data_IF_637283597588
#
_entry.id   IF_637283597588
#
_cell.length_a   1.000
_cell.length_b   1.000
_cell.length_c   1.000
_cell.angle_alpha   90.00
_cell.angle_beta   90.00
_cell.angle_gamma   90.00
#
_symmetry.space_group_name_H-M   'P 1'
#
loop_
_entity.id
_entity.type
_entity.pdbx_description
1 polymer ?
#
# COMPACT_ATOMS: atom_id res chain seq x y z
N UNK A 1 18.15 40.31 6.98
CA UNK A 1 18.55 38.71 6.68
C UNK A 1 17.73 37.92 6.37
N UNK A 2 17.45 36.49 5.28
CA UNK A 2 17.17 35.74 5.36
C UNK A 2 17.24 35.16 6.00
N UNK A 3 16.47 33.87 7.60
CA UNK A 3 16.86 33.01 8.20
C UNK A 3 17.57 31.92 7.29
N UNK A 4 18.60 31.54 7.80
CA UNK A 4 19.25 30.22 7.65
C UNK A 4 19.86 29.75 8.93
N UNK A 5 19.93 28.09 7.98
CA UNK A 5 19.83 27.12 9.20
C UNK A 5 21.08 26.05 8.67
N UNK A 6 21.58 25.10 9.22
CA UNK A 6 22.30 24.25 8.80
C UNK A 6 22.23 22.70 9.86
N UNK A 7 22.06 21.47 9.08
CA UNK A 7 22.55 20.31 9.73
C UNK A 7 23.55 19.57 9.13
N UNK A 8 23.60 18.70 9.68
CA UNK A 8 24.65 17.29 9.23
C UNK A 8 23.64 16.52 8.44
N UNK A 9 22.38 16.61 8.59
CA UNK A 9 21.35 15.85 8.21
C UNK A 9 20.40 16.40 7.71
N UNK A 10 19.40 16.47 6.65
CA UNK A 10 18.67 17.16 5.95
C UNK A 10 17.45 16.12 5.72
N UNK A 11 16.30 16.01 5.90
CA UNK A 11 15.29 14.82 5.40
C UNK A 11 14.31 15.71 4.71
N UNK A 12 13.83 15.48 3.76
CA UNK A 12 13.05 16.33 2.82
C UNK A 12 11.24 15.38 2.45
N UNK A 13 10.41 15.37 3.37
CA UNK A 13 9.03 14.51 3.35
C UNK A 13 9.56 13.60 4.89
N UNK A 14 8.08 13.90 5.75
CA UNK A 14 8.12 13.49 6.79
C UNK A 14 6.79 12.06 6.86
N UNK A 15 6.93 11.61 5.62
CA UNK A 15 6.51 10.09 5.24
C UNK A 15 7.17 9.31 6.10
N UNK A 16 6.63 7.94 5.97
CA UNK A 16 6.99 6.69 6.34
C UNK A 16 8.63 6.70 6.63
N UNK A 17 9.16 6.37 5.34
CA UNK A 17 10.53 6.75 5.14
C UNK A 17 11.50 7.75 5.94
N UNK A 18 10.83 9.32 5.26
CA UNK A 18 11.48 10.40 5.79
C UNK A 18 11.37 10.42 7.54
N UNK A 19 10.32 9.82 8.60
CA UNK A 19 10.53 10.33 9.70
C UNK A 19 11.49 8.76 10.37
N UNK A 20 11.17 7.55 9.47
CA UNK A 20 12.49 6.53 10.36
C UNK A 20 13.96 7.26 10.15
N UNK A 21 14.21 7.77 8.48
CA UNK A 21 15.26 8.12 8.54
C UNK A 21 15.50 9.26 9.07
N UNK A 22 15.18 10.47 9.68
CA UNK A 22 15.35 11.45 10.46
C UNK A 22 15.71 10.92 11.96
N UNK A 23 15.13 9.61 12.56
CA UNK A 23 14.58 9.59 13.92
C UNK A 23 16.33 8.36 13.44
N UNK A 24 15.70 7.62 12.99
CA UNK A 24 17.52 6.77 12.41
C UNK A 24 18.79 7.57 12.42
N UNK A 25 18.78 8.56 12.12
CA UNK A 25 20.25 9.42 12.16
C UNK A 25 20.35 10.64 13.38
N UNK A 26 19.09 10.89 13.76
CA UNK A 26 19.51 11.42 15.03
C UNK A 26 19.69 10.29 16.34
N UNK A 27 19.61 9.25 16.07
CA UNK A 27 19.91 8.02 17.10
C UNK A 27 21.38 7.86 16.94
N UNK A 28 22.08 8.38 15.59
CA UNK A 28 23.18 8.12 15.33
C UNK A 28 23.95 9.01 15.55
N UNK A 29 23.59 10.21 16.46
CA UNK A 29 23.91 11.59 17.22
C UNK A 29 23.90 12.35 16.21
N UNK A 30 23.73 12.46 15.03
CA UNK A 30 24.11 13.56 14.15
C UNK A 30 22.78 14.43 14.40
N UNK A 31 23.04 16.24 13.89
CA UNK A 31 21.86 17.40 13.91
C UNK A 31 21.27 16.88 12.67
N UNK A 32 19.87 17.17 12.87
CA UNK A 32 19.01 16.47 11.59
C UNK A 32 18.00 17.51 11.82
N UNK A 33 17.64 17.91 10.57
CA UNK A 33 16.43 18.89 10.13
C UNK A 33 15.57 18.03 9.33
N UNK A 34 14.31 17.96 9.61
CA UNK A 34 13.29 17.58 8.83
C UNK A 34 11.98 18.28 8.68
N UNK A 35 11.92 18.53 7.18
CA UNK A 35 11.30 19.65 6.18
C UNK A 35 9.74 18.84 6.01
N UNK A 36 8.47 19.14 6.19
CA UNK A 36 7.26 18.88 5.46
C UNK A 36 6.43 20.07 5.27
N UNK A 37 5.63 20.12 4.66
CA UNK A 37 5.02 21.24 3.85
C UNK A 37 3.04 21.03 4.75
N UNK A 38 3.38 19.33 4.77
CA UNK A 38 1.86 19.59 5.95
C UNK A 38 2.17 19.69 7.02
N UNK A 39 1.35 20.14 7.51
CA UNK A 39 0.83 20.41 8.98
C UNK A 39 0.96 19.62 10.45
N UNK A 40 1.09 18.13 10.04
CA UNK A 40 1.73 17.32 10.82
C UNK A 40 2.21 16.16 10.42
N UNK A 41 3.57 15.79 11.21
CA UNK A 41 4.27 14.79 10.51
C UNK A 41 3.59 13.64 9.97
N UNK A 42 4.07 12.48 9.79
CA UNK A 42 3.86 10.62 9.21
C UNK A 42 3.32 10.70 7.60
N UNK A 43 2.77 11.60 7.19
CA UNK A 43 3.21 12.28 5.40
C UNK A 43 1.47 11.42 4.86
N UNK A 44 1.42 10.89 3.81
CA UNK A 44 0.60 10.42 3.37
C UNK A 44 -0.52 9.40 4.03
N UNK A 45 1.15 8.01 4.37
CA UNK A 45 0.26 6.65 4.79
C UNK A 45 -0.24 7.38 5.71
N UNK A 46 0.26 8.20 6.56
CA UNK A 46 -0.58 8.24 8.27
C UNK A 46 -1.95 9.07 8.15
N UNK A 47 -1.47 9.92 7.49
CA UNK A 47 -2.63 11.46 7.81
C UNK A 47 -3.91 10.82 6.81
N UNK A 48 -3.90 10.50 5.52
CA UNK A 48 -4.43 10.08 3.76
C UNK A 48 -4.39 9.32 3.31
N UNK A 49 -3.85 8.10 3.96
CA UNK A 49 -3.82 6.58 3.21
C UNK A 49 -3.56 5.79 4.24
N UNK A 50 -2.64 4.99 4.60
CA UNK A 50 -3.10 3.70 5.33
C UNK A 50 -3.75 3.65 6.34
N UNK A 51 -3.73 4.62 7.14
CA UNK A 51 -3.82 4.62 8.96
C UNK A 51 -5.64 4.69 8.38
N UNK A 52 -6.04 6.06 7.80
CA UNK A 52 -7.37 5.86 7.79
C UNK A 52 -8.34 4.93 6.83
N UNK A 53 -7.97 4.24 5.85
CA UNK A 53 -8.19 3.74 5.27
C UNK A 53 -7.80 2.11 5.74
N UNK A 54 -7.43 1.84 7.01
CA UNK A 54 -7.73 0.62 7.64
C UNK A 54 -8.50 0.72 8.88
N UNK A 55 -8.54 2.03 9.01
CA UNK A 55 -9.51 1.91 10.29
C UNK A 55 -11.19 1.76 9.95
N UNK A 56 -11.12 3.01 8.40
CA UNK A 56 -12.53 2.41 7.92
C UNK A 56 -12.74 1.10 7.57
N UNK A 57 -12.01 0.38 6.67
CA UNK A 57 -12.12 -0.63 6.46
C UNK A 57 -12.38 -1.72 7.76
N UNK A 58 -12.03 -1.76 8.88
CA UNK A 58 -11.80 -2.65 10.07
C UNK A 58 -13.59 -1.98 10.76
N UNK A 59 -13.98 -1.25 10.19
CA UNK A 59 -15.57 -0.21 10.66
C UNK A 59 -16.61 -1.04 9.83
N UNK A 60 -16.36 -1.59 8.28
CA UNK A 60 -16.60 -1.99 6.93
C UNK A 60 -16.92 -3.57 7.16
N UNK A 61 -15.92 -4.11 7.65
CA UNK A 61 -15.57 -5.65 7.90
C UNK A 61 -16.27 -6.18 9.44
N UNK A 62 -16.26 -5.58 10.38
CA UNK A 62 -17.25 -5.48 11.64
C UNK A 62 -18.89 -6.00 11.38
N UNK A 63 -19.59 -4.75 10.24
CA UNK A 63 -20.64 -4.84 9.82
C UNK A 63 -21.24 -5.67 8.65
N UNK A 64 -20.07 -6.16 8.06
CA UNK A 64 -20.36 -7.52 7.59
C UNK A 64 -20.63 -8.66 8.23
N UNK A 65 -19.53 -8.77 8.93
CA UNK A 65 -19.30 -9.83 10.34
C UNK A 65 -20.91 -9.78 10.66
N UNK A 66 -21.45 -8.97 11.35
CA UNK A 66 -22.49 -8.74 12.36
C UNK A 66 -23.75 -9.71 11.40
N UNK A 67 -24.01 -8.59 10.12
CA UNK A 67 -24.94 -8.98 9.20
C UNK A 67 -24.65 -10.42 8.54
N UNK A 68 -23.39 -11.17 9.03
CA UNK A 68 -23.16 -12.62 8.27
C UNK A 68 -23.97 -13.26 9.41
N UNK A 69 -23.87 -13.18 10.84
CA UNK A 69 -24.26 -13.75 11.91
C UNK A 69 -25.78 -14.15 11.76
N UNK A 70 -26.11 -13.80 11.43
CA UNK A 70 -27.96 -13.96 10.30
C UNK A 70 -27.83 -15.28 10.17
N UNK A 71 -27.05 -16.04 9.56
CA UNK A 71 -26.59 -17.56 8.54
C UNK A 71 -26.53 -18.35 9.99
N UNK A 72 -25.75 -17.43 11.12
CA UNK A 72 -25.58 -18.21 12.22
C UNK A 72 -26.40 -18.42 13.49
N UNK A 73 -27.73 -17.88 13.09
CA UNK A 73 -28.51 -17.82 14.12
C UNK A 73 -28.74 -16.68 14.96
N UNK A 74 -27.82 -15.38 14.50
CA UNK A 74 -28.31 -14.16 15.55
C UNK A 74 -28.38 -13.08 14.31
N UNK A 75 -29.38 -12.50 14.60
CA UNK A 75 -29.64 -11.56 13.61
C UNK A 75 -30.01 -9.92 14.36
N UNK A 76 -29.02 -9.02 13.91
CA UNK A 76 -28.96 -7.77 14.62
C UNK A 76 -30.15 -6.74 13.53
N UNK A 77 -30.61 -5.74 13.86
CA UNK A 77 -30.98 -4.58 13.26
C UNK A 77 -30.13 -4.02 12.33
N UNK A 78 -30.98 -3.52 11.05
CA UNK A 78 -30.12 -2.11 10.28
C UNK A 78 -29.19 -1.52 11.23
N UNK A 79 -28.01 -1.08 10.79
CA UNK A 79 -27.61 -0.17 11.37
C UNK A 79 -27.77 0.86 11.02
N UNK A 80 -27.89 2.18 12.52
CA UNK A 80 -27.80 3.43 11.91
C UNK A 80 -26.20 3.68 12.07
N UNK A 81 -25.92 3.93 10.61
CA UNK A 81 -25.05 4.74 10.35
C UNK A 81 -24.31 6.31 11.12
N UNK A 82 -24.05 6.97 11.82
CA UNK A 82 -23.45 8.29 11.98
C UNK A 82 -22.02 8.87 11.39
N UNK A 83 -21.77 9.28 10.07
CA UNK A 83 -20.69 9.57 9.49
C UNK A 83 -20.01 10.26 9.87
N UNK A 84 -20.39 11.41 11.26
CA UNK A 84 -19.68 12.61 11.60
C UNK A 84 -18.82 11.78 12.68
N UNK A 85 -19.59 11.03 13.53
CA UNK A 85 -18.98 9.33 14.60
C UNK A 85 -17.92 8.56 13.78
N UNK A 86 -18.21 8.03 12.68
CA UNK A 86 -17.20 7.55 12.11
C UNK A 86 -16.06 8.38 11.35
N UNK A 87 -16.07 9.44 10.85
CA UNK A 87 -15.22 10.40 11.03
C UNK A 87 -14.50 10.92 11.66
N UNK A 88 -14.82 11.46 13.11
CA UNK A 88 -14.54 11.54 14.18
C UNK A 88 -13.56 10.74 14.87
N UNK A 89 -14.10 9.47 14.71
CA UNK A 89 -13.02 8.12 15.43
C UNK A 89 -12.08 7.98 14.31
N UNK A 90 -11.66 8.18 12.75
CA UNK A 90 -11.22 7.89 12.30
C UNK A 90 -9.90 9.01 12.49
N UNK A 91 -10.56 10.16 12.84
CA UNK A 91 -9.65 11.51 12.97
C UNK A 91 -8.80 11.38 13.96
N UNK A 92 -9.84 10.76 15.10
CA UNK A 92 -8.79 10.08 16.59
C UNK A 92 -7.78 9.66 16.68
N UNK A 93 -7.79 8.38 15.51
CA UNK A 93 -6.71 7.28 15.17
C UNK A 93 -5.84 8.16 14.26
N UNK A 94 -6.06 9.13 13.87
CA UNK A 94 -4.79 10.02 13.27
C UNK A 94 -4.07 10.56 14.14
N UNK A 95 -4.85 11.78 14.75
CA UNK A 95 -4.73 12.67 15.69
C UNK A 95 -3.78 12.13 16.80
N UNK A 96 -3.75 10.45 17.23
CA UNK A 96 -3.12 9.97 18.48
C UNK A 96 -1.69 9.54 17.69
N UNK A 97 -1.48 9.00 16.48
CA UNK A 97 -0.65 8.41 16.04
C UNK A 97 0.77 9.65 15.29
N UNK A 98 0.08 10.75 15.08
CA UNK A 98 0.59 12.11 14.68
C UNK A 98 1.11 12.72 16.20
N UNK A 99 0.52 12.58 17.20
CA UNK A 99 1.09 12.80 18.42
C UNK A 99 2.42 12.21 19.01
N UNK A 100 2.35 11.03 18.62
CA UNK A 100 3.52 10.10 18.77
C UNK A 100 4.79 10.38 18.38
N UNK A 101 4.45 10.39 16.70
CA UNK A 101 5.60 10.69 15.85
C UNK A 101 6.04 11.98 15.89
N UNK A 102 5.35 13.14 16.66
CA UNK A 102 5.65 14.54 16.66
C UNK A 102 6.42 14.04 18.45
N UNK A 103 6.13 13.48 19.25
CA UNK A 103 7.17 13.42 20.99
C UNK A 103 8.24 12.55 20.37
N UNK A 104 8.18 11.89 19.78
CA UNK A 104 9.27 10.91 19.24
C UNK A 104 10.32 11.95 18.38
N UNK A 105 9.93 12.47 17.42
CA UNK A 105 10.79 13.73 17.06
C UNK A 105 11.46 14.63 18.05
N UNK A 106 10.71 15.36 18.97
CA UNK A 106 11.41 16.29 20.31
C UNK A 106 12.28 15.05 20.90
N UNK A 107 11.75 13.87 21.38
CA UNK A 107 12.70 13.25 22.20
C UNK A 107 14.23 12.65 21.54
N UNK A 108 14.08 12.73 19.96
CA UNK A 108 15.70 12.72 19.51
C UNK A 108 16.16 14.22 19.45
N UNK A 109 15.32 15.54 19.23
CA UNK A 109 16.03 16.39 19.28
C UNK A 109 15.81 16.69 17.61
N UNK A 110 15.23 15.88 16.85
CA UNK A 110 14.64 16.48 15.35
C UNK A 110 14.37 18.01 15.10
N UNK A 111 14.92 18.79 14.59
CA UNK A 111 14.12 20.06 14.12
C UNK A 111 12.85 19.92 13.47
N UNK A 112 12.14 20.24 13.01
CA UNK A 112 11.20 19.99 12.40
C UNK A 112 10.83 21.59 11.91
N UNK A 113 11.15 21.63 10.23
CA UNK A 113 10.66 23.02 9.98
C UNK A 113 9.28 22.79 8.75
N UNK A 114 8.21 23.23 8.99
CA UNK A 114 7.59 23.12 8.13
C UNK A 114 7.47 23.99 7.32
N UNK A 115 7.42 23.78 5.81
CA UNK A 115 7.40 24.17 4.84
C UNK A 115 8.16 23.67 3.48
N UNK A 116 7.59 24.16 2.55
CA UNK A 116 7.96 23.26 1.16
C UNK A 116 9.14 23.56 0.75
N UNK A 117 10.24 22.38 0.54
CA UNK A 117 11.71 22.48 0.32
C UNK A 117 12.17 22.32 -1.00
N UNK A 118 12.39 22.88 -2.16
CA UNK A 118 13.56 23.24 -3.24
C UNK A 118 14.61 23.14 -3.36
N UNK A 119 15.34 22.43 -3.83
CA UNK A 119 16.75 22.49 -3.86
C UNK A 119 17.51 24.02 -4.98
N UNK A 120 18.38 24.51 -4.50
CA UNK A 120 19.19 25.93 -5.12
C UNK A 120 19.96 25.35 -4.95
N UNK A 121 21.25 24.02 -5.03
CA UNK A 121 22.40 23.76 -5.09
C UNK A 121 22.46 22.14 -4.61
N UNK A 122 23.22 21.47 -4.83
CA UNK A 122 23.28 20.17 -3.79
C UNK A 122 23.65 20.49 -2.84
N UNK A 123 23.80 21.12 -2.03
CA UNK A 123 24.15 21.72 -0.48
C UNK A 123 22.97 22.79 0.32
N UNK A 124 22.35 23.00 -1.06
CA UNK A 124 21.10 24.31 -0.31
C UNK A 124 19.96 23.85 -0.75
N UNK A 125 19.32 24.40 0.11
CA UNK A 125 17.81 24.35 0.02
C UNK A 125 17.06 25.60 0.12
N UNK A 126 15.87 26.08 -0.72
CA UNK A 126 15.01 27.21 -0.08
C UNK A 126 13.67 26.71 0.42
N UNK A 127 13.03 27.24 1.31
CA UNK A 127 12.28 26.20 2.49
C UNK A 127 11.05 27.45 2.78
N UNK A 128 9.80 27.26 1.89
CA UNK A 128 8.78 28.29 1.99
C UNK A 128 8.16 27.68 2.61
N UNK A 129 8.10 28.75 3.71
CA UNK A 129 7.21 28.53 5.15
C UNK A 129 5.82 29.74 5.15
N UNK A 130 5.09 29.20 6.21
CA UNK A 130 4.45 30.67 6.76
C UNK A 130 4.52 31.83 7.00
N UNK A 131 5.95 31.82 7.12
CA UNK A 131 6.43 33.10 7.47
C UNK A 131 7.45 33.68 7.13
N UNK A 132 7.41 33.35 5.79
CA UNK A 132 9.06 33.39 4.97
C UNK A 132 9.76 32.35 4.00
N UNK A 133 10.28 32.80 3.24
CA UNK A 133 11.79 31.65 2.83
C UNK A 133 12.90 31.76 3.95
N UNK A 134 13.21 30.73 4.09
CA UNK A 134 14.10 30.27 5.18
C UNK A 134 15.21 29.58 3.71
N UNK A 135 16.91 29.52 4.02
CA UNK A 135 17.90 29.12 3.46
C UNK A 135 18.29 27.56 4.65
N UNK A 136 18.69 26.39 3.72
CA UNK A 136 18.52 25.54 4.90
C UNK A 136 20.11 24.89 3.98
N UNK A 137 20.43 24.86 4.94
CA UNK A 137 22.49 23.97 4.31
C UNK A 137 22.60 22.90 4.65
N UNK A 138 23.21 21.52 4.15
CA UNK A 138 23.02 20.73 4.49
C UNK A 138 24.67 19.95 4.53
N UNK A 139 25.34 18.51 5.18
CA UNK A 139 26.29 18.14 4.83
C UNK A 139 26.01 16.78 3.83
N UNK A 140 24.62 16.38 4.21
CA UNK A 140 23.83 14.94 3.39
C UNK A 140 22.27 15.50 3.28
N UNK A 141 21.77 15.12 2.15
CA UNK A 141 20.42 15.07 2.22
C UNK A 141 19.62 13.96 1.80
N UNK A 142 18.53 13.70 2.32
CA UNK A 142 18.02 12.43 2.17
C UNK A 142 16.72 13.13 1.45
N UNK A 143 16.03 12.88 0.05
CA UNK A 143 14.77 12.88 -0.46
C UNK A 143 13.67 11.92 -0.11
N UNK A 144 13.08 11.93 0.74
CA UNK A 144 11.74 11.37 1.14
C UNK A 144 10.49 12.18 0.69
N UNK A 145 9.92 12.77 -0.75
CA UNK A 145 9.52 13.60 -1.11
C UNK A 145 8.21 12.97 -1.38
N UNK A 146 7.98 11.37 -1.32
CA UNK A 146 6.62 10.38 -1.95
C UNK A 146 6.13 10.95 -3.26
N UNK A 147 5.08 10.46 -3.22
CA UNK A 147 4.30 10.90 -4.46
C UNK A 147 2.96 11.28 -4.39
N UNK A 148 2.25 11.26 -5.79
CA UNK A 148 0.48 11.81 -5.11
C UNK A 148 -0.31 10.93 -6.61
N UNK A 149 -1.64 11.11 -6.51
CA UNK A 149 -2.38 10.45 -7.14
C UNK A 149 -2.13 10.56 -8.13
N UNK A 150 -2.38 9.61 -9.70
CA UNK A 150 -1.96 10.09 -10.76
C UNK A 150 -3.52 10.71 -11.37
N UNK A 151 -3.78 11.21 -12.45
CA UNK A 151 -4.55 11.71 -13.48
C UNK A 151 -4.61 11.11 -14.64
N UNK A 152 -6.01 11.35 -14.99
CA UNK A 152 -6.60 10.55 -16.10
C UNK A 152 -6.83 11.60 -17.39
N UNK A 153 -6.49 12.18 -18.33
CA UNK A 153 -7.12 12.97 -19.43
C UNK A 153 -8.35 12.20 -19.80
N UNK A 154 -9.05 13.61 -19.90
CA UNK A 154 -11.04 13.57 -19.50
C UNK A 154 -11.43 13.14 -18.50
N UNK A 155 -11.01 13.08 -17.45
CA UNK A 155 -11.34 13.62 -16.38
C UNK A 155 -11.31 14.88 -15.45
N UNK A 156 -12.16 15.52 -15.22
CA UNK A 156 -12.05 16.80 -14.55
C UNK A 156 -11.37 16.78 -12.89
N UNK A 157 -10.04 16.54 -13.09
CA UNK A 157 -9.72 16.04 -11.54
C UNK A 157 -10.04 17.36 -10.64
N UNK A 158 -10.33 18.32 -10.62
CA UNK A 158 -10.30 19.55 -9.50
C UNK A 158 -12.21 19.35 -9.23
N UNK A 159 -12.57 18.63 -9.72
CA UNK A 159 -14.46 18.55 -9.70
C UNK A 159 -14.46 17.95 -8.25
N UNK A 160 -15.69 18.92 -7.56
CA UNK A 160 -15.73 17.79 -6.17
C UNK A 160 -16.32 16.55 -6.12
N UNK A 161 -16.81 16.15 -7.27
CA UNK A 161 -17.40 14.76 -7.38
C UNK A 161 -16.48 13.93 -7.94
N UNK A 162 -15.34 14.47 -8.19
CA UNK A 162 -14.35 13.80 -8.55
C UNK A 162 -13.07 13.42 -7.14
N UNK A 163 -13.54 12.04 -6.96
CA UNK A 163 -12.25 11.51 -5.75
C UNK A 163 -10.95 10.97 -6.26
N UNK A 164 -10.17 11.60 -5.15
CA UNK A 164 -9.12 10.61 -5.49
C UNK A 164 -8.46 9.77 -4.25
N UNK A 165 -8.26 9.05 -3.62
CA UNK A 165 -7.73 8.08 -2.44
C UNK A 165 -8.06 9.24 -1.12
N UNK A 166 -7.13 10.35 -1.32
CA UNK A 166 -7.48 11.29 -0.21
C UNK A 166 -8.24 11.70 0.06
N UNK A 167 -9.62 12.44 -0.83
CA UNK A 167 -10.52 13.00 -0.58
C UNK A 167 -11.79 12.20 -0.19
N UNK A 168 -11.42 10.95 -1.06
CA UNK A 168 -12.46 9.63 -0.41
C UNK A 168 -12.64 9.60 1.23
N UNK A 169 -11.27 9.69 1.29
CA UNK A 169 -10.94 9.28 3.10
C UNK A 169 -11.33 10.13 3.72
N UNK A 170 -11.82 11.43 3.66
CA UNK A 170 -12.90 12.14 3.99
C UNK A 170 -13.81 11.95 4.20
N UNK A 171 -14.57 11.08 3.51
CA UNK A 171 -15.75 10.37 3.85
C UNK A 171 -17.08 11.62 3.96
N UNK A 172 -17.01 12.53 3.08
CA UNK A 172 -17.93 13.70 3.83
C UNK A 172 -19.02 12.99 3.29
N UNK A 173 -19.73 12.56 2.52
CA UNK A 173 -21.08 11.79 2.22
C UNK A 173 -21.03 10.18 1.30
N UNK A 174 -22.40 9.40 1.43
CA UNK A 174 -22.07 8.48 0.52
C UNK A 174 -23.01 8.65 -0.18
N UNK A 175 -22.26 8.76 -1.31
CA UNK A 175 -22.93 8.54 -3.07
C UNK A 175 -23.78 7.60 -3.28
N UNK A 176 -25.08 7.74 -3.50
CA UNK A 176 -25.61 6.25 -4.18
C UNK A 176 -25.53 5.78 -5.12
N UNK A 177 -24.80 6.09 -5.66
CA UNK A 177 -23.62 5.44 -7.18
C UNK A 177 -22.41 6.03 -7.11
N UNK A 178 -21.00 4.92 -6.97
CA UNK A 178 -19.92 5.53 -6.86
C UNK A 178 -19.04 4.29 -8.06
N UNK A 179 -18.33 5.52 -8.94
CA UNK A 179 -17.45 4.58 -9.40
C UNK A 179 -16.17 4.72 -9.55
N UNK A 180 -15.66 3.26 -9.49
CA UNK A 180 -14.20 3.63 -8.88
C UNK A 180 -13.12 3.23 -10.23
N UNK A 181 -12.35 4.01 -10.97
CA UNK A 181 -11.63 3.84 -11.66
C UNK A 181 -10.06 3.58 -11.65
N UNK A 182 -9.84 1.64 -12.02
CA UNK A 182 -8.72 0.95 -11.50
C UNK A 182 -9.34 0.16 -10.21
N UNK A 183 -9.02 -1.13 -10.64
CA UNK A 183 -9.09 -2.41 -9.78
C UNK A 183 -7.57 -2.70 -9.22
N UNK A 184 -7.07 -1.74 -8.38
CA UNK A 184 -5.93 -1.92 -8.33
C UNK A 184 -6.12 -1.94 -6.42
N UNK A 185 -5.40 -2.15 -5.77
CA UNK A 185 -5.39 -2.20 -3.96
C UNK A 185 -6.53 -0.95 -3.73
N UNK A 186 -5.90 0.45 -3.79
CA UNK A 186 -6.75 1.62 -3.60
C UNK A 186 -8.16 1.10 -3.74
N UNK A 187 -8.34 1.51 -4.95
CA UNK A 187 -9.74 1.59 -5.81
C UNK A 187 -10.75 0.39 -5.06
N UNK A 188 -10.21 -1.19 -4.67
CA UNK A 188 -10.89 -2.24 -3.93
C UNK A 188 -11.55 -1.35 -2.59
N UNK A 189 -10.29 -1.25 -1.71
CA UNK A 189 -10.38 -1.04 -0.52
C UNK A 189 -11.43 -0.12 -0.30
N UNK A 190 -11.13 0.84 -0.86
CA UNK A 190 -12.48 2.02 -0.80
C UNK A 190 -13.54 2.17 -1.54
N UNK A 191 -13.78 0.82 -2.35
CA UNK A 191 -15.13 0.33 -2.78
C UNK A 191 -15.45 -0.39 -1.97
N UNK A 192 -15.46 -0.79 -1.64
CA UNK A 192 -15.64 -1.83 -0.04
C UNK A 192 -16.08 -1.27 1.21
N UNK A 193 -15.25 0.05 1.59
CA UNK A 193 -15.73 1.00 2.63
C UNK A 193 -16.91 1.55 2.09
N UNK A 194 -17.28 2.16 0.74
CA UNK A 194 -18.62 3.01 0.77
C UNK A 194 -19.78 1.75 -0.06
N UNK A 195 -19.36 0.50 -0.32
CA UNK A 195 -20.17 -0.34 -0.46
C UNK A 195 -20.90 -0.94 0.65
N UNK A 196 -19.99 -0.67 1.87
CA UNK A 196 -20.72 -1.29 3.00
C UNK A 196 -21.40 0.03 3.79
N UNK A 197 -21.25 0.90 3.44
CA UNK A 197 -21.83 2.12 4.04
C UNK A 197 -23.11 2.35 2.92
N UNK A 198 -23.19 1.62 1.88
CA UNK A 198 -24.36 1.77 1.01
C UNK A 198 -24.35 2.14 0.14
N UNK A 199 -23.15 2.65 -0.73
CA UNK A 199 -22.98 3.22 -1.95
C UNK A 199 -23.59 1.74 -2.72
N UNK A 200 -23.77 2.16 -3.74
CA UNK A 200 -24.04 0.83 -5.48
C UNK A 200 -22.25 1.30 -6.20
N UNK A 201 -21.69 0.38 -5.94
CA UNK A 201 -20.42 0.74 -6.19
C UNK A 201 -19.91 -0.22 -7.59
N UNK A 202 -19.40 0.41 -8.92
CA UNK A 202 -18.92 0.17 -9.63
C UNK A 202 -17.64 0.22 -9.97
N UNK A 203 -16.54 -0.94 -10.30
CA UNK A 203 -15.39 -0.80 -10.72
C UNK A 203 -15.04 -0.74 -12.77
N UNK A 204 -15.01 -0.12 -13.09
CA UNK A 204 -14.05 0.05 -14.20
C UNK A 204 -12.21 -0.13 -14.10
N UNK A 205 -11.94 -1.52 -14.84
CA UNK A 205 -10.40 -1.32 -14.71
C UNK A 205 -10.14 -1.99 -16.62
N UNK A 206 -9.26 -0.91 -16.83
CA UNK A 206 -8.31 -1.33 -17.81
C UNK A 206 -7.69 -2.60 -18.89
N UNK A 207 -6.93 -3.22 -17.39
CA UNK A 207 -6.52 -4.86 -17.61
C UNK A 207 -7.87 -5.72 -17.48
N UNK A 208 -6.92 -6.97 -18.23
CA UNK A 208 -8.48 -8.19 -18.22
C UNK A 208 -8.28 -8.53 -16.74
N UNK A 209 -7.52 -7.96 -15.43
CA UNK A 209 -7.52 -8.70 -14.53
C UNK A 209 -7.64 -8.05 -13.18
N UNK A 210 -8.25 -8.07 -12.00
CA UNK A 210 -7.69 -6.92 -10.73
C UNK A 210 -7.20 -7.34 -10.49
N UNK A 211 -5.98 -6.35 -9.63
CA UNK A 211 -4.56 -6.57 -8.66
C UNK A 211 -4.05 -6.93 -9.74
N UNK A 212 -3.29 -6.25 -10.88
CA UNK A 212 -2.39 -6.65 -11.41
C UNK A 212 -0.76 -6.59 -11.31
N UNK A 213 -0.61 -7.93 -11.09
CA UNK A 213 0.99 -8.10 -9.93
C UNK A 213 0.31 -9.25 -9.46
N UNK A 214 -0.61 -9.43 -9.15
CA UNK A 214 -1.06 -10.56 -8.48
C UNK A 214 -1.42 -11.65 -8.86
N UNK A 215 -1.11 -13.07 -8.41
CA UNK A 215 -1.66 -14.11 -8.99
C UNK A 215 -3.33 -14.05 -9.48
N UNK A 216 -3.73 -15.10 -10.50
CA UNK A 216 -4.94 -15.07 -10.56
C UNK A 216 -5.76 -15.58 -9.48
N UNK A 217 -5.27 -16.82 -9.06
CA UNK A 217 -5.58 -17.78 -8.22
C UNK A 217 -6.06 -17.27 -6.68
N UNK A 218 -5.40 -16.14 -6.33
CA UNK A 218 -5.33 -15.62 -5.40
C UNK A 218 -6.49 -14.27 -5.47
N UNK A 219 -6.68 -14.15 -6.68
CA UNK A 219 -7.58 -12.44 -6.92
C UNK A 219 -8.78 -13.52 -7.16
N UNK A 220 -9.23 -14.32 -7.47
CA UNK A 220 -10.37 -15.43 -7.49
C UNK A 220 -11.44 -15.33 -6.29
N UNK A 221 -11.01 -15.76 -5.05
CA UNK A 221 -11.50 -15.83 -4.25
C UNK A 221 -12.18 -14.32 -3.79
N UNK A 222 -11.71 -13.01 -3.83
CA UNK A 222 -12.07 -11.76 -3.58
C UNK A 222 -12.67 -11.19 -4.75
N UNK A 223 -12.66 -11.66 -6.01
CA UNK A 223 -13.54 -10.94 -7.36
C UNK A 223 -14.75 -11.73 -6.91
N UNK A 224 -14.50 -12.88 -6.31
CA UNK A 224 -16.23 -14.00 -6.55
C UNK A 224 -16.74 -12.85 -5.37
N UNK A 225 -16.51 -12.57 -4.15
CA UNK A 225 -17.30 -11.95 -3.18
C UNK A 225 -17.51 -10.17 -3.61
N UNK A 226 -16.28 -9.44 -4.37
CA UNK A 226 -17.50 -8.20 -4.72
C UNK A 226 -18.03 -8.53 -6.20
N UNK A 227 -17.91 -9.44 -6.36
CA UNK A 227 -19.43 -9.19 -7.33
C UNK A 227 -20.62 -9.45 -7.19
N UNK A 228 -20.65 -10.18 -5.48
CA UNK A 228 -21.94 -9.85 -4.83
C UNK A 228 -21.90 -8.46 -4.21
N UNK A 229 -20.78 -8.13 -4.02
CA UNK A 229 -21.08 -6.52 -2.71
C UNK A 229 -21.77 -5.33 -3.93
N UNK A 230 -20.62 -5.57 -5.38
CA UNK A 230 -20.26 -4.40 -5.95
C UNK A 230 -21.95 -4.40 -7.25
N UNK A 231 -22.08 -3.33 -7.82
CA UNK A 231 -23.30 -3.18 -8.75
C UNK A 231 -22.59 -3.75 -10.05
N UNK A 232 -21.24 -3.50 -10.14
CA UNK A 232 -20.84 -4.46 -11.59
C UNK A 232 -19.18 -4.06 -11.26
N UNK A 233 -18.40 -4.63 -12.41
CA UNK A 233 -17.17 -4.93 -12.13
C UNK A 233 -16.87 -4.99 -13.98
N UNK A 234 -16.13 -4.11 -14.51
CA UNK A 234 -16.02 -4.17 -16.17
C UNK A 234 -14.60 -3.78 -16.10
N UNK A 235 -13.61 -5.09 -16.72
CA UNK A 235 -12.49 -5.77 -16.83
C UNK A 235 -12.17 -5.29 -18.10
N UNK A 236 -11.14 -5.06 -18.94
CA UNK A 236 -10.49 -4.60 -20.05
C UNK A 236 -11.59 -3.47 -20.73
N UNK A 237 -11.57 -2.58 -19.70
CA UNK A 237 -12.85 -1.68 -20.12
C UNK A 237 -11.99 -0.34 -19.60
N UNK A 238 -12.00 0.85 -20.58
CA UNK A 238 -11.50 2.37 -20.12
C UNK A 238 -12.60 3.23 -20.42
N UNK A 239 -12.14 4.40 -19.10
CA UNK A 239 -13.10 5.40 -18.94
C UNK A 239 -12.37 6.81 -19.74
N UNK A 240 -13.12 7.03 -20.83
CA UNK A 240 -12.46 8.24 -21.99
C UNK A 240 -13.04 9.55 -21.57
N UNK A 241 -14.07 9.87 -21.31
CA UNK A 241 -14.21 10.95 -20.43
C UNK A 241 -15.69 10.80 -19.34
N UNK A 242 -15.21 11.82 -18.46
CA UNK A 242 -16.22 12.05 -17.25
C UNK A 242 -16.62 13.75 -17.57
N UNK A 243 -17.83 13.83 -17.35
CA UNK A 243 -18.57 15.21 -17.54
C UNK A 243 -19.70 15.45 -16.49
N UNK A 244 -19.62 16.46 -15.79
CA UNK A 244 -20.87 16.93 -14.53
C UNK A 244 -21.50 17.50 -16.17
N UNK A 245 -22.94 16.89 -14.77
CA UNK A 245 -24.65 17.54 -15.45
C UNK A 245 -24.89 18.69 -14.29
N UNK A 246 -25.69 19.19 -15.09
CA UNK A 246 -26.71 20.66 -14.37
C UNK A 246 -27.12 20.17 -13.08
N UNK A 247 -27.56 18.23 -12.90
CA UNK A 247 -27.87 18.14 -11.48
C UNK A 247 -27.10 17.39 -10.41
N UNK A 248 -25.93 17.60 -10.61
CA UNK A 248 -24.76 17.57 -10.05
C UNK A 248 -24.23 16.02 -9.80
N UNK A 249 -24.54 15.31 -10.94
CA UNK A 249 -24.43 14.39 -11.04
C UNK A 249 -23.18 14.11 -12.37
N UNK A 250 -22.71 12.77 -12.42
CA UNK A 250 -21.51 13.00 -13.75
C UNK A 250 -21.71 11.94 -15.06
N UNK A 251 -21.64 12.22 -15.91
CA UNK A 251 -22.26 11.51 -17.17
C UNK A 251 -20.44 10.85 -17.28
N UNK A 252 -20.24 9.53 -17.41
CA UNK A 252 -19.14 8.78 -17.55
C UNK A 252 -19.07 7.82 -18.95
N UNK A 253 -17.93 7.82 -19.67
CA UNK A 253 -18.42 7.06 -21.07
C UNK A 253 -17.25 5.87 -20.63
N UNK A 254 -17.66 4.71 -20.84
CA UNK A 254 -16.92 3.55 -20.69
C UNK A 254 -17.27 2.82 -21.90
N UNK A 255 -15.73 2.29 -22.56
CA UNK A 255 -15.44 2.35 -23.64
C UNK A 255 -14.69 0.93 -23.60
N UNK A 256 -15.10 -0.27 -24.37
CA UNK A 256 -14.77 -1.53 -24.20
C UNK A 256 -14.57 -2.29 -25.55
N UNK A 257 -14.19 -3.49 -26.07
CA UNK A 257 -14.59 -4.82 -26.76
C UNK A 257 -16.00 -4.48 -27.49
N UNK A 258 -17.20 -4.31 -26.73
CA UNK A 258 -18.18 -4.46 -27.05
C UNK A 258 -19.49 -3.07 -27.81
N UNK A 259 -18.18 -2.13 -27.66
CA UNK A 259 -18.36 -0.73 -27.94
C UNK A 259 -18.45 0.12 -26.70
N UNK A 260 -19.31 1.15 -26.90
CA UNK A 260 -19.13 2.67 -25.67
C UNK A 260 -20.73 2.81 -25.44
N UNK A 261 -20.16 2.67 -24.02
CA UNK A 261 -21.31 2.88 -23.10
C UNK A 261 -21.41 4.46 -22.34
N UNK A 262 -22.58 4.99 -22.34
CA UNK A 262 -22.62 6.24 -20.98
C UNK A 262 -23.20 5.79 -19.70
N UNK A 263 -22.86 6.23 -18.84
CA UNK A 263 -23.22 5.96 -17.24
C UNK A 263 -23.66 6.98 -16.26
N UNK A 264 -24.73 7.26 -15.55
CA UNK A 264 -24.20 8.07 -14.76
C UNK A 264 -24.24 7.61 -13.22
N UNK A 265 -22.85 8.92 -12.54
CA UNK A 265 -22.96 8.01 -11.08
C UNK A 265 -22.50 9.92 -10.61
N UNK A 266 -22.99 9.63 -9.10
CA UNK A 266 -23.21 10.84 -8.17
C UNK A 266 -21.81 11.15 -7.93
N UNK A 267 -20.92 10.25 -7.62
CA UNK A 267 -18.90 10.50 -7.51
C UNK A 267 -18.01 9.49 -8.33
N UNK A 268 -17.09 10.25 -8.56
CA UNK A 268 -16.03 8.93 -9.37
C UNK A 268 -14.70 8.96 -8.98
N UNK A 269 -14.35 7.59 -8.64
CA UNK A 269 -13.03 7.75 -7.53
C UNK A 269 -12.26 7.66 -8.59
N UNK A 270 -11.07 8.04 -8.63
CA UNK A 270 -9.15 7.85 -9.61
C UNK A 270 -8.38 7.62 -8.73
N UNK A 271 -8.70 6.14 -8.98
CA UNK A 271 -7.12 4.98 -8.43
C UNK A 271 -6.58 4.27 -9.42
N UNK A 272 -5.89 4.89 -10.64
CA UNK A 272 -5.07 4.20 -11.18
C UNK A 272 -3.39 4.51 -11.09
N UNK A 273 -3.14 4.49 -9.88
CA UNK A 273 -1.57 4.60 -9.85
C UNK A 273 -1.26 5.82 -8.98
N UNK A 274 -0.31 6.13 -9.16
CA UNK A 274 0.41 7.27 -8.05
C UNK A 274 1.86 7.62 -8.99
N UNK A 275 2.24 9.47 -8.82
CA UNK A 275 3.34 9.97 -9.67
C UNK A 275 3.97 10.42 -8.42
N UNK A 276 5.68 10.30 -8.76
CA UNK A 276 6.88 11.09 -7.82
C UNK A 276 6.93 12.12 -8.22
N UNK A 277 7.23 12.92 -6.71
CA UNK A 277 6.72 14.20 -6.43
C UNK A 277 8.39 14.93 -7.07
N UNK A 278 9.10 14.44 -7.82
CA UNK A 278 10.49 15.09 -8.34
C UNK A 278 10.11 16.45 -8.90
N UNK A 279 9.50 16.67 -9.54
CA UNK A 279 8.73 17.85 -10.17
C UNK A 279 8.65 19.11 -8.98
N UNK A 280 8.67 18.51 -7.55
CA UNK A 280 7.98 19.84 -7.11
C UNK A 280 9.40 20.14 -5.97
N UNK A 281 10.50 19.73 -6.37
CA UNK A 281 12.08 20.04 -5.57
C UNK A 281 12.86 20.78 -6.56
N UNK A 282 12.43 20.86 -7.37
CA UNK A 282 13.66 21.67 -8.43
C UNK A 282 14.94 20.87 -8.66
N UNK A 283 14.46 20.08 -8.71
CA UNK A 283 16.13 18.56 -8.72
C UNK A 283 16.92 18.91 -9.82
N UNK A 284 16.76 18.97 -10.94
CA UNK A 284 18.02 19.79 -11.38
C UNK A 284 18.92 20.95 -11.21
N UNK A 285 18.43 21.46 -10.28
CA UNK A 285 19.97 22.58 -9.60
C UNK A 285 20.41 21.62 -8.84
N UNK A 286 20.73 20.11 -8.58
CA UNK A 286 21.69 19.27 -8.28
C UNK A 286 22.54 18.22 -8.70
N UNK A 287 22.43 18.23 -10.06
CA UNK A 287 22.71 17.14 -11.18
C UNK A 287 22.32 15.73 -10.68
N UNK A 288 21.21 15.66 -9.34
CA UNK A 288 20.51 14.08 -9.31
C UNK A 288 19.74 13.68 -11.01
N UNK A 289 20.06 12.95 -11.15
CA UNK A 289 19.36 11.90 -12.40
C UNK A 289 18.60 11.80 -12.08
N UNK A 290 17.08 11.64 -13.20
CA UNK A 290 15.76 11.40 -12.72
C UNK A 290 15.31 10.96 -14.43
N UNK A 291 14.98 9.39 -13.97
CA UNK A 291 14.57 8.33 -14.98
C UNK A 291 12.92 9.49 -16.11
N UNK A 292 13.09 8.35 -16.86
CA UNK A 292 11.75 9.07 -17.91
C UNK A 292 10.55 8.96 -17.21
N UNK A 293 10.37 7.97 -16.26
CA UNK A 293 9.43 8.39 -15.90
C UNK A 293 8.84 9.16 -14.29
N UNK A 294 9.77 9.92 -13.87
CA UNK A 294 10.14 10.83 -13.24
C UNK A 294 10.81 10.13 -11.45
N UNK A 295 11.43 9.27 -11.45
CA UNK A 295 12.02 9.02 -10.25
C UNK A 295 13.62 8.81 -10.28
N UNK A 296 13.70 8.97 -8.77
CA UNK A 296 15.12 8.93 -8.34
C UNK A 296 15.68 8.08 -8.83
N UNK A 297 17.05 7.93 -9.43
CA UNK A 297 17.80 6.81 -9.25
C UNK A 297 18.68 6.68 -8.56
N UNK A 298 18.44 5.29 -7.46
CA UNK A 298 19.50 5.19 -6.71
C UNK A 298 20.49 3.69 -7.02
N UNK A 299 21.10 3.83 -5.76
CA UNK A 299 22.09 2.59 -5.87
C UNK A 299 21.34 1.76 -4.69
N UNK A 300 21.96 0.54 -4.24
CA UNK A 300 21.30 -0.68 -2.89
C UNK A 300 21.62 0.38 -1.29
N UNK A 301 22.71 1.60 -1.64
CA UNK A 301 23.09 1.99 -0.13
C UNK A 301 21.78 3.55 -0.52
N UNK A 302 20.72 3.82 -1.33
CA UNK A 302 20.35 4.65 -1.27
C UNK A 302 20.81 5.90 -1.97
N UNK A 303 22.15 5.41 -2.50
CA UNK A 303 22.69 6.94 -3.31
C UNK A 303 22.55 7.06 -4.42
N UNK A 304 22.19 8.55 -4.40
CA UNK A 304 21.99 9.14 -5.84
C UNK A 304 23.08 9.22 -6.75
N UNK A 305 23.19 10.24 -8.07
CA UNK A 305 24.45 10.46 -9.13
C UNK A 305 25.45 11.14 -8.21
N UNK A 306 24.23 12.34 -7.06
CA UNK A 306 24.97 13.19 -6.24
C UNK A 306 25.62 12.72 -4.86
N UNK A 307 27.10 12.07 -4.81
CA UNK A 307 27.61 11.79 -3.39
C UNK A 307 26.87 12.25 -2.13
N UNK A 308 25.99 13.16 -1.96
CA UNK A 308 25.78 14.10 -0.73
C UNK A 308 24.15 13.81 -0.42
N UNK A 309 23.25 13.13 -1.40
CA UNK A 309 22.10 13.26 -2.04
C UNK A 309 21.59 11.95 -2.19
N UNK A 310 20.61 11.30 -1.15
CA UNK A 310 20.04 9.86 -1.28
C UNK A 310 18.38 10.17 -1.39
N UNK A 311 17.91 9.02 -2.14
CA UNK A 311 16.49 9.36 -2.17
C UNK A 311 16.27 8.22 -1.58
N UNK A 312 14.41 8.15 -1.39
CA UNK A 312 14.12 7.02 -0.34
C UNK A 312 12.30 6.83 -0.51
N UNK A 313 11.76 5.56 -0.71
CA UNK A 313 10.29 5.63 -0.86
C UNK A 313 9.46 5.84 -2.29
N UNK A 314 8.78 6.13 -1.95
CA UNK A 314 7.82 6.82 -3.78
C UNK A 314 8.56 7.14 -4.61
N UNK A 315 9.05 8.13 -4.42
CA UNK A 315 9.97 9.03 -4.96
C UNK A 315 11.18 7.81 -5.67
N UNK A 316 11.52 7.01 -5.66
CA UNK A 316 12.20 6.15 -6.23
C UNK A 316 12.20 4.94 -6.56
N UNK A 317 11.13 4.95 -6.70
CA UNK A 317 10.20 3.46 -7.73
C UNK A 317 9.08 2.51 -6.45
N UNK A 318 9.07 1.78 -7.73
CA UNK A 318 7.88 0.31 -7.02
C UNK A 318 8.51 -0.55 -6.43
N UNK A 319 7.72 -1.05 -5.69
CA UNK A 319 6.43 -0.83 -5.30
C UNK A 319 6.61 0.00 -3.89
N UNK A 320 5.76 1.10 -4.54
CA UNK A 320 5.12 2.33 -3.63
C UNK A 320 4.44 2.17 -2.33
N UNK A 321 5.37 1.26 -1.31
CA UNK A 321 4.87 0.74 -0.39
C UNK A 321 5.95 1.16 1.50
N UNK A 322 4.72 1.63 2.44
CA UNK A 322 4.98 2.50 3.49
C UNK A 322 6.28 1.79 4.07
N UNK A 323 6.01 0.20 4.12
CA UNK A 323 7.42 -0.52 5.07
C UNK A 323 9.05 -0.31 4.32
N UNK A 324 8.55 -0.62 2.94
CA UNK A 324 9.71 -0.24 2.31
C UNK A 324 10.37 0.48 2.43
N UNK A 325 9.63 1.56 2.09
CA UNK A 325 10.36 3.09 2.53
C UNK A 325 11.22 3.27 3.81
N UNK A 326 10.64 2.94 5.00
CA UNK A 326 10.58 2.51 6.43
C UNK A 326 12.00 2.16 6.23
N UNK A 327 12.71 0.93 5.61
CA UNK A 327 13.70 0.07 5.59
C UNK A 327 14.69 1.05 4.61
N UNK A 328 14.27 1.41 3.30
CA UNK A 328 15.25 2.26 3.09
C UNK A 328 15.57 3.29 3.05
N UNK A 329 14.62 4.30 4.05
CA UNK A 329 15.25 5.17 5.39
C UNK A 329 16.38 4.73 6.19
N UNK A 330 16.39 3.88 6.79
CA UNK A 330 16.82 3.12 7.72
C UNK A 330 18.67 3.31 7.54
N UNK A 331 18.14 2.24 6.04
CA UNK A 331 19.89 2.74 5.09
C UNK A 331 20.47 3.56 4.81
N UNK A 332 19.35 4.74 4.17
CA UNK A 332 20.27 6.12 4.03
C UNK A 332 20.56 6.45 4.69
N UNK A 333 19.90 6.53 6.34
CA UNK A 333 20.68 7.26 7.36
C UNK A 333 21.90 6.73 7.79
N UNK A 334 21.85 5.22 8.07
CA UNK A 334 23.23 4.63 8.11
C UNK A 334 23.85 4.99 7.16
N UNK A 335 23.70 4.86 5.76
CA UNK A 335 25.19 5.00 4.92
C UNK A 335 25.51 6.79 5.05
N UNK A 336 24.59 7.79 5.14
CA UNK A 336 24.68 8.90 5.08
C UNK A 336 25.66 9.79 6.64
N UNK A 337 24.81 8.45 7.40
CA UNK A 337 26.30 8.94 9.10
C UNK A 337 27.44 8.28 8.90
N UNK A 338 27.87 8.01 7.55
CA UNK A 338 28.78 6.45 7.75
C UNK A 338 29.30 5.12 8.55
N UNK A 339 27.86 4.45 8.51
CA UNK A 339 27.99 2.99 8.35
C UNK A 339 27.43 1.93 7.52
N UNK A 340 28.08 1.26 7.72
CA UNK A 340 28.22 0.04 6.66
C UNK A 340 26.29 -0.72 6.20
N UNK A 341 25.75 -0.46 5.58
CA UNK A 341 24.18 -0.68 5.37
C UNK A 341 23.87 -0.53 3.47
N UNK A 342 23.24 -1.52 3.37
CA UNK A 342 22.51 -2.25 1.95
C UNK A 342 21.09 -2.51 2.28
N UNK A 343 20.38 -1.91 1.24
CA UNK A 343 18.85 -2.37 1.00
C UNK A 343 19.09 -3.41 -0.32
N UNK A 344 19.04 -4.29 0.54
CA UNK A 344 19.60 -6.32 -0.37
C UNK A 344 18.67 -7.12 -0.07
N UNK A 345 17.44 -6.89 0.38
CA UNK A 345 16.18 -7.34 0.74
C UNK A 345 16.05 -8.33 -0.16
N UNK A 346 15.64 -9.60 0.14
CA UNK A 346 15.30 -10.75 -1.29
C UNK A 346 13.94 -11.10 -1.23
N UNK A 347 12.74 -10.43 -0.94
CA UNK A 347 11.02 -9.60 -1.36
C UNK A 347 11.04 -8.73 -0.52
N UNK A 348 9.99 -8.33 -0.82
CA UNK A 348 8.59 -7.01 -0.28
C UNK A 348 7.26 -7.16 -0.04
N UNK A 349 7.11 -7.43 0.48
CA UNK A 349 5.43 -8.06 0.92
C UNK A 349 4.87 -7.21 0.77
N UNK A 350 3.03 -7.70 -0.29
CA UNK A 350 2.49 -6.62 -0.29
C UNK A 350 1.05 -6.98 0.39
N UNK A 351 0.50 -6.28 0.48
CA UNK A 351 -0.92 -6.77 0.85
C UNK A 351 -2.53 -5.85 0.28
N UNK A 352 -3.18 -6.06 -0.21
CA UNK A 352 -4.39 -6.01 0.04
C UNK A 352 -5.57 -6.35 0.91
N UNK A 353 -6.08 -5.39 1.97
CA UNK A 353 -6.91 -5.23 3.24
C UNK A 353 -8.03 -5.86 2.55
N UNK A 354 -8.15 -6.20 1.38
CA UNK A 354 -9.93 -6.04 1.28
C UNK A 354 -10.56 -7.40 2.03
N UNK A 355 -11.89 -7.35 1.86
CA UNK A 355 -12.50 -8.23 2.51
C UNK A 355 -12.69 -10.08 1.25
N UNK A 356 -11.89 -10.83 1.16
CA UNK A 356 -11.24 -11.37 2.39
C UNK A 356 -9.61 -10.36 1.49
N UNK A 357 -8.80 -10.54 2.65
CA UNK A 357 -6.96 -10.09 2.16
C UNK A 357 -6.93 -11.14 0.87
N UNK A 358 -5.65 -9.99 0.50
CA UNK A 358 -4.88 -10.87 -0.77
C UNK A 358 -3.51 -10.63 0.08
N UNK A 359 -2.60 -11.33 0.07
CA UNK A 359 -0.95 -10.93 0.68
C UNK A 359 -0.25 -11.93 -0.16
N UNK A 360 0.81 -11.40 -0.39
CA UNK A 360 2.12 -12.17 -1.48
C UNK A 360 3.36 -11.81 -0.83
N UNK A 361 4.60 -12.28 -1.09
CA UNK A 361 6.02 -11.92 -0.81
C UNK A 361 6.88 -12.74 -2.10
N UNK A 362 8.16 -12.68 -2.16
CA UNK A 362 8.87 -13.16 -3.24
C UNK A 362 7.77 -13.47 -4.50
N UNK A 363 8.94 -14.24 -5.58
CA UNK A 363 7.93 -14.79 -6.86
C UNK A 363 6.50 -15.28 -7.12
N UNK A 364 5.64 -14.82 -7.95
CA UNK A 364 4.66 -15.04 -8.26
C UNK A 364 4.73 -15.98 -9.75
N UNK A 365 3.58 -16.58 -9.23
CA UNK A 365 3.45 -17.51 -10.35
C UNK A 365 4.08 -17.07 -11.74
N UNK A 366 3.23 -15.53 -12.12
CA UNK A 366 3.21 -15.21 -13.45
C UNK A 366 4.74 -14.71 -13.47
N UNK A 367 5.17 -14.04 -12.88
CA UNK A 367 6.37 -13.52 -12.59
C UNK A 367 7.70 -15.05 -13.08
N UNK A 368 7.47 -15.95 -12.63
CA UNK A 368 8.14 -17.09 -13.26
C UNK A 368 7.69 -17.60 -14.44
N UNK A 369 6.69 -17.54 -14.61
CA UNK A 369 6.31 -17.77 -16.03
C UNK A 369 6.99 -17.27 -17.04
N UNK A 370 7.08 -15.72 -16.76
CA UNK A 370 7.56 -14.43 -17.77
C UNK A 370 8.97 -14.41 -18.16
N UNK A 371 9.79 -14.84 -16.93
CA UNK A 371 10.84 -14.68 -16.59
C UNK A 371 11.60 -16.47 -16.71
N UNK A 372 10.76 -17.52 -16.85
CA UNK A 372 10.83 -18.56 -17.21
C UNK A 372 12.20 -19.40 -15.91
N UNK A 373 11.54 -18.83 -14.66
CA UNK A 373 12.10 -19.65 -13.72
C UNK A 373 11.38 -20.91 -13.12
N UNK A 374 12.27 -22.09 -13.21
CA UNK A 374 11.68 -23.53 -13.24
C UNK A 374 10.82 -22.81 -11.17
N UNK A 375 9.94 -23.28 -10.92
CA UNK A 375 9.26 -23.80 -9.44
C UNK A 375 8.48 -24.74 -9.15
N UNK A 376 8.17 -25.24 -8.25
CA UNK A 376 7.34 -26.39 -7.61
C UNK A 376 6.42 -25.44 -6.94
N UNK A 377 5.29 -26.24 -6.64
CA UNK A 377 3.81 -25.47 -5.83
C UNK A 377 3.46 -26.47 -4.91
N UNK A 378 3.38 -25.86 -3.32
CA UNK A 378 2.59 -26.04 -2.17
C UNK A 378 1.53 -25.90 -2.59
N UNK A 379 0.41 -26.06 -2.05
CA UNK A 379 -0.52 -25.40 -2.03
C UNK A 379 -1.92 -26.10 -1.28
N UNK A 380 -2.17 -24.98 -0.27
CA UNK A 380 -3.78 -25.86 1.00
C UNK A 380 -4.79 -24.78 0.47
N UNK A 381 -5.56 -25.89 0.15
CA UNK A 381 -7.05 -24.85 0.40
C UNK A 381 -7.26 -24.77 1.76
N UNK A 382 -8.16 -23.71 2.17
CA UNK A 382 -8.93 -23.10 3.29
C UNK A 382 -10.28 -24.46 3.65
N UNK A 383 -10.85 -24.45 2.78
CA UNK A 383 -12.02 -25.80 2.39
C UNK A 383 -12.00 -27.15 3.73
N UNK A 384 -10.10 -27.15 3.61
CA UNK A 384 -9.55 -28.28 4.34
C UNK A 384 -9.12 -27.79 5.29
N UNK A 385 -9.41 -26.81 6.12
CA UNK A 385 -9.02 -26.05 7.51
C UNK A 385 -9.97 -26.36 8.23
N UNK A 386 -9.85 -27.21 9.52
CA UNK A 386 -11.20 -26.80 10.72
C UNK A 386 -11.07 -25.62 11.12
N UNK A 387 -10.18 -24.54 11.30
CA UNK A 387 -10.33 -23.27 11.70
C UNK A 387 -10.89 -22.10 10.60
N UNK A 388 -10.59 -22.37 9.20
CA UNK A 388 -11.56 -21.69 8.68
C UNK A 388 -12.65 -21.70 8.09
N UNK A 389 -13.10 -23.08 8.45
CA UNK A 389 -14.63 -23.88 7.90
C UNK A 389 -15.12 -23.05 9.30
N UNK A 390 -14.95 -22.89 10.95
CA UNK A 390 -15.37 -22.58 11.93
C UNK A 390 -15.79 -20.85 11.50
N UNK A 391 -14.47 -20.72 10.91
CA UNK A 391 -14.96 -19.02 10.91
C UNK A 391 -15.83 -18.62 9.09
N UNK A 392 -16.37 -19.55 8.97
CA UNK A 392 -17.02 -19.71 7.25
C UNK A 392 -15.91 -18.52 6.21
N UNK A 393 -14.66 -18.82 6.50
CA UNK A 393 -13.01 -18.24 5.51
C UNK A 393 -12.87 -19.88 4.19
N UNK A 394 -13.98 -20.56 4.24
CA UNK A 394 -12.90 -21.67 3.40
C UNK A 394 -12.84 -21.88 1.78
N UNK A 395 -13.09 -20.50 1.32
CA UNK A 395 -13.03 -20.05 0.35
C UNK A 395 -11.57 -19.47 -0.15
N UNK A 396 -10.80 -18.91 0.81
CA UNK A 396 -9.00 -19.18 1.25
C UNK A 396 -8.23 -20.16 0.71
N UNK A 397 -6.85 -19.76 0.94
CA UNK A 397 -6.06 -20.87 0.10
C UNK A 397 -4.26 -19.89 0.91
N UNK A 398 -3.71 -21.02 0.98
CA UNK A 398 -2.42 -20.26 1.44
C UNK A 398 -1.31 -21.44 0.21
N UNK A 399 -0.53 -21.01 -0.17
CA UNK A 399 0.64 -21.36 -1.08
C UNK A 399 1.93 -20.87 -1.63
N UNK A 400 2.94 -21.63 -1.68
CA UNK A 400 4.06 -21.68 -1.44
C UNK A 400 4.96 -22.51 -2.82
N UNK A 401 5.91 -21.30 -3.52
CA UNK A 401 6.43 -21.56 -4.41
C UNK A 401 7.81 -22.20 -3.94
N UNK A 402 8.32 -23.11 -5.01
CA UNK A 402 9.57 -23.79 -4.40
C UNK A 402 10.71 -23.83 -5.46
N UNK A 403 11.95 -23.39 -5.09
CA UNK A 403 13.32 -24.09 -6.17
C UNK A 403 13.13 -24.98 -6.40
N UNK A 404 12.66 -26.09 -7.50
CA UNK A 404 13.02 -27.37 -8.08
C UNK A 404 14.13 -28.11 -7.58
N UNK A 405 15.33 -27.77 -7.37
CA UNK A 405 16.48 -28.29 -7.05
C UNK A 405 16.92 -28.12 -5.20
N UNK A 406 16.41 -27.00 -5.08
CA UNK A 406 17.45 -27.08 -3.21
C UNK A 406 15.65 -26.36 -2.53
N UNK A 407 14.89 -26.94 -2.78
CA UNK A 407 13.19 -26.89 -2.13
C UNK A 407 12.82 -25.26 -1.55
N UNK A 408 14.18 -24.35 -1.56
CA UNK A 408 14.21 -23.08 -0.77
C UNK A 408 12.64 -22.49 -1.59
N UNK A 409 12.06 -21.08 0.04
CA UNK A 409 11.45 -20.71 -0.74
C UNK A 409 10.93 -19.44 -1.60
N UNK A 410 10.68 -19.40 -2.74
CA UNK A 410 10.82 -18.34 -3.58
C UNK A 410 9.67 -17.47 -3.56
N UNK A 411 8.56 -17.72 -3.03
CA UNK A 411 7.27 -17.44 -3.13
C UNK A 411 6.46 -17.88 -2.04
N UNK A 412 5.25 -16.71 -1.91
CA UNK A 412 4.40 -17.22 -0.94
C UNK A 412 3.18 -16.52 -1.66
N UNK A 413 1.58 -17.00 -1.39
CA UNK A 413 0.47 -16.15 -2.01
C UNK A 413 -0.45 -16.88 -0.60
N UNK A 414 -1.62 -15.84 0.08
CA UNK A 414 -2.23 -16.07 0.87
C UNK A 414 -3.71 -15.35 0.73
N UNK A 415 -4.40 -15.93 0.62
CA UNK A 415 -5.85 -15.31 0.33
C UNK A 415 -6.88 -15.52 1.24
N UNK A 416 -7.79 -15.06 2.20
CA UNK A 416 -8.25 -15.27 3.64
C UNK A 416 -7.91 -14.19 4.19
N UNK A 417 -9.53 -14.03 5.33
CA UNK A 417 -8.89 -13.22 6.74
C UNK A 417 -7.48 -13.71 7.11
N UNK A 418 -6.70 -12.09 7.76
CA UNK A 418 -5.77 -12.41 8.05
C UNK A 418 -5.06 -13.01 7.50
N UNK A 419 -4.52 -12.73 6.21
CA UNK A 419 -3.75 -12.92 5.27
C UNK A 419 -2.55 -11.98 5.14
N UNK A 420 -2.59 -10.71 5.48
CA UNK A 420 -1.60 -9.63 5.81
C UNK A 420 -0.81 -10.27 7.08
N UNK A 421 -1.76 -10.91 8.07
CA UNK A 421 -0.57 -10.68 9.33
C UNK A 421 0.26 -11.74 9.27
N UNK A 422 -0.52 -13.39 8.47
CA UNK A 422 0.60 -14.76 7.90
C UNK A 422 1.00 -14.47 6.92
N UNK A 423 0.92 -13.40 5.89
CA UNK A 423 2.12 -13.46 5.05
C UNK A 423 3.70 -13.22 5.86
N UNK A 424 3.77 -12.61 7.24
CA UNK A 424 5.28 -12.63 7.56
C UNK A 424 5.99 -13.17 8.10
N UNK A 425 4.98 -14.53 8.41
CA UNK A 425 6.08 -15.72 8.12
C UNK A 425 6.42 -16.60 7.02
N UNK A 426 5.65 -16.28 5.75
CA UNK A 426 6.32 -16.12 4.38
C UNK A 426 7.47 -15.59 4.17
N UNK A 427 7.40 -14.07 4.73
CA UNK A 427 8.53 -13.10 4.54
C UNK A 427 10.08 -13.84 4.99
N UNK A 428 9.76 -14.29 6.67
CA UNK A 428 10.59 -14.77 7.31
C UNK A 428 11.46 -15.89 6.59
N UNK A 429 10.17 -17.04 6.25
CA UNK A 429 11.17 -18.46 5.57
C UNK A 429 11.73 -17.57 4.19
N UNK A 430 11.60 -16.57 3.15
CA UNK A 430 12.23 -16.14 2.39
C UNK A 430 13.80 -15.27 2.39
N UNK A 431 13.98 -14.77 3.71
CA UNK A 431 14.64 -13.77 4.24
C UNK A 431 15.52 -14.83 4.89
N UNK A 432 15.42 -15.72 5.06
CA UNK A 432 16.22 -16.57 6.17
C UNK A 432 16.82 -17.72 5.16
N UNK A 433 16.05 -17.89 3.89
CA UNK A 433 16.34 -18.78 3.17
C UNK A 433 15.95 -20.48 3.00
N UNK A 434 14.82 -20.59 4.08
CA UNK A 434 14.00 -22.10 4.36
C UNK A 434 14.02 -22.43 3.41
N UNK A 435 13.98 -23.97 3.31
CA UNK A 435 13.42 -24.89 2.36
C UNK A 435 11.91 -25.61 2.79
N UNK A 436 11.48 -26.27 2.28
CA UNK A 436 10.34 -26.87 2.43
C UNK A 436 10.38 -27.81 3.98
N UNK A 437 11.32 -28.81 3.94
CA UNK A 437 11.24 -29.25 5.33
C UNK A 437 11.55 -28.27 6.58
N UNK A 438 12.22 -27.42 6.42
CA UNK A 438 12.26 -26.62 7.24
C UNK A 438 10.91 -26.22 7.87
N UNK A 439 9.80 -25.89 7.11
CA UNK A 439 8.56 -25.18 7.13
C UNK A 439 7.62 -26.28 7.75
N UNK A 440 7.83 -27.68 6.80
CA UNK A 440 7.02 -28.64 7.19
C UNK A 440 7.03 -29.40 8.46
N UNK A 441 8.13 -29.14 9.31
CA UNK A 441 8.82 -29.75 10.87
C UNK A 441 8.54 -28.65 11.71
N UNK A 442 8.15 -27.28 11.66
CA UNK A 442 7.89 -26.27 12.45
C UNK A 442 6.32 -26.33 12.87
N UNK A 443 6.47 -26.39 14.42
CA UNK A 443 5.32 -26.94 14.87
C UNK A 443 4.38 -25.59 14.70
N UNK A 444 3.20 -26.01 14.25
CA UNK A 444 2.45 -24.84 14.17
C UNK A 444 0.69 -25.09 15.73
N UNK A 445 0.54 -23.61 15.92
CA UNK A 445 -0.57 -23.99 16.64
C UNK A 445 -1.67 -24.83 16.09
N UNK A 446 -2.75 -25.37 16.86
CA UNK A 446 -3.87 -25.61 16.18
C UNK A 446 -5.08 -25.59 17.60
N UNK A 447 -6.53 -25.24 16.95
CA UNK A 447 -6.53 -25.16 15.34
C UNK A 447 -6.38 -23.69 14.93
N UNK A 448 -5.72 -23.17 13.75
CA UNK A 448 -5.24 -21.41 13.52
C UNK A 448 -5.65 -21.43 12.13
N UNK A 449 -5.18 -20.41 11.10
CA UNK A 449 -5.11 -20.04 9.97
C UNK A 449 -3.65 -20.31 9.41
N UNK A 450 -2.63 -20.08 10.96
CA UNK A 450 -1.21 -20.05 10.77
C UNK A 450 -0.72 -21.87 10.02
N UNK A 451 -1.62 -22.37 10.77
CA UNK A 451 -1.47 -23.84 10.24
C UNK A 451 -1.42 -24.28 8.53
N UNK A 452 -1.65 -23.39 7.99
CA UNK A 452 -1.62 -23.43 6.53
C UNK A 452 -0.57 -23.58 5.66
N UNK A 453 -0.23 -22.28 6.23
CA UNK A 453 1.51 -22.45 5.85
C UNK A 453 2.73 -23.81 6.24
N UNK A 454 2.50 -24.90 7.25
CA UNK A 454 3.05 -25.39 7.10
C UNK A 454 2.11 -27.06 6.58
N UNK A 455 1.10 -26.80 6.29
CA UNK A 455 0.25 -27.20 5.73
C UNK A 455 0.42 -27.34 3.72
N UNK A 456 0.67 -25.93 3.26
CA UNK A 456 1.29 -26.27 2.17
C UNK A 456 2.64 -27.16 1.68
N UNK A 457 3.34 -26.54 2.68
CA UNK A 457 4.70 -27.37 2.59
C UNK A 457 4.82 -28.90 2.67
N UNK A 458 3.84 -29.46 3.33
CA UNK A 458 3.54 -30.71 3.75
C UNK A 458 2.92 -31.27 2.04
N UNK A 459 2.21 -30.38 1.52
CA UNK A 459 1.71 -30.99 0.16
C UNK A 459 2.54 -31.38 -0.86
N UNK A 460 3.71 -29.97 -0.87
CA UNK A 460 4.73 -30.17 -1.90
C UNK A 460 5.73 -31.39 -1.44
N UNK A 461 6.20 -31.52 -0.15
CA UNK A 461 6.92 -32.85 0.35
C UNK A 461 6.00 -33.96 0.20
N UNK A 462 4.81 -34.25 0.13
CA UNK A 462 3.83 -35.36 0.11
C UNK A 462 3.76 -36.08 1.05
N UNK A 463 3.82 -35.20 2.62
CA UNK A 463 3.70 -35.97 3.55
C UNK A 463 2.53 -35.48 4.28
N UNK A 464 1.61 -34.16 4.36
CA UNK A 464 -0.07 -33.77 4.07
C UNK A 464 -0.46 -35.34 4.42
N UNK A 465 -1.19 -34.89 6.23
CA UNK A 465 -2.45 -36.12 6.07
C UNK A 465 -3.65 -35.62 6.23
N UNK A 466 -4.39 -34.43 6.49
CA UNK A 466 -5.04 -33.30 6.12
C UNK A 466 -5.85 -33.42 4.85
N UNK A 467 -5.22 -33.66 3.79
CA UNK A 467 -5.81 -33.10 2.68
C UNK A 467 -5.50 -34.99 1.69
N UNK A 468 -6.43 -35.96 0.94
CA UNK A 468 -6.09 -36.66 0.14
C UNK A 468 -5.31 -36.09 -1.19
N UNK A 469 -4.57 -36.22 -1.48
CA UNK A 469 -3.55 -35.95 -2.54
C UNK A 469 -3.55 -37.10 -3.34
N UNK A 470 -3.92 -37.50 -4.95
CA UNK A 470 -3.80 -38.36 -5.48
C UNK A 470 -2.31 -38.81 -5.94
N UNK A 471 -1.48 -39.95 -5.64
CA UNK A 471 -0.79 -40.06 -6.00
C UNK A 471 -0.34 -40.39 -7.69
N UNK A 472 0.37 -39.19 -8.64
CA UNK A 472 0.52 -39.34 -9.91
C UNK A 472 0.60 -40.75 -9.78
#
# INVERSE_FOLDING_TARGET
MAESKHAEIVVIGAGPGGYAAAFRAADLGKQVILIDKDPTLGGVCLNRGCIPSKALLHISKVMEEASHLSKMGITYGEPQIDLDAIRAHKDKIVFQLNEGIAQMAKARKVEWVKGAATFTSNTQLSVKTDVGDIAVSFNRCIVAAGSVSATIPGVPADHPSVLTSRTALDLVDIPKRLLVIGGGIIGLELGQVYAALGSKVSVVEFLPNLLPGTDSDLVKPLQRKLKKQFESIQLSSKVTTVTPNKKGTLYVTIENEKGTKKEVFNKVLVSVGRKPNTNLLNIEATGVEVNEHGFINVDVYQRTSEKNIFAIGDIVGNPMLAHKATHEGRVAAEVASGHPAAFDVRAIPSVVYTDPEVAWAGLTETEAKDSGIAYEKGEFPWAASGKAIAMDANQGKTKILFDPENKKVLGVGIVGPGAGDMISEGMLAIEMGADAEDISLTVHPHPTLGETFGMAAEVFEGTITDLYVPKK
#
